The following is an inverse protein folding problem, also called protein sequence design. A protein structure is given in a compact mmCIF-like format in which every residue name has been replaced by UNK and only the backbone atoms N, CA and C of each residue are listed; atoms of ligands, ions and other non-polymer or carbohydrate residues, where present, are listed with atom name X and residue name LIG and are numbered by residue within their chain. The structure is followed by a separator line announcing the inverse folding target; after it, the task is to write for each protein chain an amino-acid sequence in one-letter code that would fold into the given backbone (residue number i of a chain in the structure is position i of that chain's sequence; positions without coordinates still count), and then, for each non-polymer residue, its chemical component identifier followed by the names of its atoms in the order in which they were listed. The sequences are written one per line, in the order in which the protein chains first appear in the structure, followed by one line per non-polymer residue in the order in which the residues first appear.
data_IF_733621842253
#
_entry.id   IF_733621842253
#
_cell.length_a   1.000
_cell.length_b   1.000
_cell.length_c   1.000
_cell.angle_alpha   90.00
_cell.angle_beta   90.00
_cell.angle_gamma   90.00
#
_symmetry.space_group_name_H-M   'P 1'
#
loop_
_entity.id
_entity.type
_entity.pdbx_description
1 polymer ?
#
# COMPACT_ATOMS: atom_id res chain seq x y z
N UNK A 1 -23.80 9.91 5.93
CA UNK A 1 -23.21 8.85 7.19
C UNK A 1 -21.62 8.47 6.31
N UNK A 2 -20.49 8.89 6.47
CA UNK A 2 -19.49 8.41 6.38
C UNK A 2 -18.65 7.54 6.66
N UNK A 3 -17.78 6.88 5.84
CA UNK A 3 -17.57 5.15 6.35
C UNK A 3 -16.13 5.08 6.10
N UNK A 4 -15.87 4.34 7.23
CA UNK A 4 -14.34 3.58 7.07
C UNK A 4 -13.65 2.49 6.97
N UNK A 5 -13.04 1.29 6.39
CA UNK A 5 -12.87 0.35 7.18
C UNK A 5 -11.60 0.19 7.65
N UNK A 6 -11.53 -0.22 8.78
CA UNK A 6 -10.49 -0.71 9.40
C UNK A 6 -9.82 -1.76 9.41
N UNK A 7 -8.60 -2.47 8.41
CA UNK A 7 -8.21 -3.62 8.21
C UNK A 7 -6.87 -3.86 8.70
N UNK A 8 -6.41 -5.23 8.53
CA UNK A 8 -5.40 -5.87 8.83
C UNK A 8 -4.85 -5.95 6.96
N UNK A 9 -3.71 -5.55 7.39
CA UNK A 9 -2.96 -5.85 5.99
C UNK A 9 -1.54 -6.27 6.10
N UNK A 10 -0.99 -7.39 5.00
CA UNK A 10 -0.06 -7.77 5.13
C UNK A 10 0.87 -7.20 3.96
N UNK A 11 1.22 -5.82 4.81
CA UNK A 11 2.59 -5.12 3.74
C UNK A 11 4.07 -5.47 3.37
N UNK A 12 4.38 -6.58 3.90
CA UNK A 12 5.38 -7.47 3.71
C UNK A 12 6.57 -6.55 4.09
N UNK A 13 7.58 -6.61 2.88
CA UNK A 13 8.61 -5.82 2.63
C UNK A 13 8.23 -4.30 1.31
N UNK A 14 8.64 -3.40 1.94
CA UNK A 14 7.92 -2.05 1.49
C UNK A 14 9.05 -1.22 0.73
N UNK A 15 9.14 -0.90 -0.50
CA UNK A 15 9.43 -0.18 -1.03
C UNK A 15 8.81 1.39 -0.62
N UNK A 16 10.13 2.36 -0.05
CA UNK A 16 9.06 3.55 0.29
C UNK A 16 9.78 4.42 -1.12
N UNK A 17 8.83 5.07 -1.83
CA UNK A 17 8.78 6.20 -2.84
C UNK A 17 9.21 7.63 -1.99
N UNK A 18 9.68 7.65 -0.78
CA UNK A 18 9.90 8.69 -0.08
C UNK A 18 9.51 10.30 -0.96
N UNK A 19 7.71 10.04 -0.70
CA UNK A 19 7.89 11.30 -1.64
C UNK A 19 7.49 11.71 -3.18
N UNK A 20 8.30 10.71 -3.88
CA UNK A 20 8.58 10.57 -5.45
C UNK A 20 6.71 10.11 -5.85
N UNK A 21 6.27 10.83 -6.25
CA UNK A 21 5.30 10.32 -6.93
C UNK A 21 5.43 9.36 -8.37
N UNK A 22 5.00 8.35 -8.88
CA UNK A 22 5.05 7.31 -9.78
C UNK A 22 3.60 6.60 -10.14
N UNK A 23 2.88 7.17 -10.98
CA UNK A 23 1.30 7.18 -11.32
C UNK A 23 1.48 5.70 -12.73
N UNK A 24 2.15 5.11 -13.28
CA UNK A 24 2.22 4.57 -14.39
C UNK A 24 3.36 2.87 -13.44
N UNK A 25 2.76 3.25 -12.01
CA UNK A 25 3.17 1.68 -11.34
C UNK A 25 1.67 0.35 -11.41
N UNK A 26 2.06 -0.28 -11.77
CA UNK A 26 1.06 -0.99 -11.86
C UNK A 26 1.57 -2.46 -10.80
N UNK A 27 2.70 -2.46 -10.31
CA UNK A 27 2.90 -4.11 -9.59
C UNK A 27 3.94 -2.98 -8.84
N UNK A 28 4.77 -4.03 -7.11
CA UNK A 28 5.66 -3.12 -6.94
C UNK A 28 7.07 -3.05 -7.90
N UNK A 29 7.87 -2.30 -7.28
CA UNK A 29 9.25 -2.30 -7.64
C UNK A 29 10.34 -3.68 -7.83
N UNK A 30 11.40 -3.91 -8.43
CA UNK A 30 12.20 -4.91 -8.25
C UNK A 30 13.12 -4.99 -7.25
N UNK A 31 13.18 -5.41 -6.32
CA UNK A 31 14.32 -5.22 -4.86
C UNK A 31 15.73 -4.77 -6.08
N UNK A 32 15.86 -5.92 -7.13
CA UNK A 32 17.18 -5.20 -7.85
C UNK A 32 16.93 -6.06 -8.71
N UNK A 33 17.15 -5.04 -9.84
CA UNK A 33 16.62 -4.89 -11.41
C UNK A 33 17.75 -6.07 -12.36
N UNK A 34 19.00 -5.99 -11.42
CA UNK A 34 19.90 -6.65 -12.80
C UNK A 34 19.81 -8.29 -12.59
N UNK A 35 19.66 -8.53 -11.43
CA UNK A 35 19.44 -10.09 -10.46
C UNK A 35 18.55 -11.21 -10.67
N UNK A 36 17.39 -10.28 -10.26
CA UNK A 36 16.35 -11.56 -9.70
C UNK A 36 14.90 -10.54 -9.89
N UNK A 37 13.78 -11.56 -10.61
CA UNK A 37 12.34 -11.16 -10.55
C UNK A 37 11.51 -11.07 -9.22
N UNK A 38 12.35 -11.08 -8.33
CA UNK A 38 11.96 -10.79 -6.77
C UNK A 38 11.26 -9.29 -6.90
N UNK A 39 10.18 -8.91 -6.39
CA UNK A 39 9.00 -7.81 -6.38
C UNK A 39 9.26 -7.39 -4.60
N UNK A 40 9.28 -6.16 -4.17
CA UNK A 40 8.44 -5.90 -3.17
C UNK A 40 7.31 -6.37 -2.70
N UNK A 41 6.83 -6.23 -1.62
CA UNK A 41 5.20 -6.74 -1.43
C UNK A 41 4.02 -5.68 -1.17
N UNK A 42 4.98 -4.27 -1.73
CA UNK A 42 4.00 -3.42 -1.18
C UNK A 42 4.98 -2.12 -1.55
N UNK A 43 4.51 -0.89 -1.78
CA UNK A 43 4.60 0.52 -1.87
C UNK A 43 4.34 1.13 -0.66
N UNK A 44 5.17 2.37 -0.38
CA UNK A 44 4.49 3.31 0.64
C UNK A 44 5.20 4.61 0.08
N UNK A 45 4.33 5.93 0.33
CA UNK A 45 4.31 7.17 0.11
C UNK A 45 4.22 7.92 0.84
N UNK A 46 4.11 8.91 1.04
CA UNK A 46 3.80 10.34 2.16
C UNK A 46 2.61 11.22 1.03
N UNK A 47 1.51 11.60 1.48
CA UNK A 47 0.37 12.40 0.67
C UNK A 47 -0.65 13.11 1.95
N UNK A 48 -0.48 14.21 1.58
CA UNK A 48 -1.15 14.97 2.79
C UNK A 48 -1.61 14.79 4.29
N UNK A 49 -0.07 14.68 4.42
CA UNK A 49 0.48 14.67 5.70
C UNK A 49 0.26 12.69 6.69
N UNK A 50 -0.52 12.19 5.75
CA UNK A 50 -0.48 11.19 5.77
C UNK A 50 0.57 9.99 5.28
N UNK A 51 0.95 8.68 5.99
CA UNK A 51 1.74 7.62 5.19
C UNK A 51 0.90 6.85 4.42
N UNK A 52 0.65 6.62 3.05
CA UNK A 52 0.01 5.77 2.61
C UNK A 52 0.86 4.47 2.16
N UNK A 53 0.20 3.49 2.18
CA UNK A 53 0.21 2.11 1.25
C UNK A 53 -0.33 1.62 0.48
N UNK A 54 0.44 0.82 -0.32
CA UNK A 54 0.03 0.22 -1.71
C UNK A 54 -0.13 -1.22 -1.89
N UNK A 55 -0.98 -2.25 -1.58
CA UNK A 55 -0.75 -3.51 -1.84
C UNK A 55 -1.03 -3.89 -3.63
N UNK A 56 -0.95 -4.78 -4.17
CA UNK A 56 -1.34 -4.96 -5.36
C UNK A 56 -1.87 -6.95 -5.26
N UNK A 57 -1.60 -7.06 -4.23
CA UNK A 57 -2.40 -8.50 -4.06
C UNK A 57 -3.78 -9.12 -3.42
N UNK A 58 -5.04 -9.86 -3.55
CA UNK A 58 -6.13 -9.05 -3.27
C UNK A 58 -6.32 -9.68 -1.80
N UNK A 59 -5.19 -10.88 -1.59
CA UNK A 59 -5.73 -11.70 -0.29
C UNK A 59 -4.65 -11.05 0.66
N UNK A 60 -4.24 -10.11 0.75
CA UNK A 60 -3.56 -9.27 2.16
C UNK A 60 -3.92 -7.96 2.84
N UNK A 61 -5.30 -8.04 2.43
CA UNK A 61 -5.81 -6.77 3.13
C UNK A 61 -7.93 -8.07 3.78
N UNK A 62 -7.35 -7.90 4.90
CA UNK A 62 -8.67 -8.51 5.74
C UNK A 62 -9.81 -7.11 6.11
N UNK A 63 -10.65 -6.79 5.88
CA UNK A 63 -11.34 -5.57 6.63
C UNK A 63 -12.26 -6.39 7.89
N UNK A 64 -11.39 -5.71 8.71
CA UNK A 64 -12.25 -6.27 10.02
C UNK A 64 -13.31 -5.80 10.97
N UNK A 65 -13.15 -4.38 10.58
CA UNK A 65 -14.35 -3.39 11.04
C UNK A 65 -14.65 -2.55 9.79
N UNK A 66 -16.03 -2.30 9.65
CA UNK A 66 -16.43 -1.21 9.21
C UNK A 66 -17.23 -0.01 9.97
N UNK A 67 -16.52 0.93 10.09
CA UNK A 67 -16.42 2.09 10.61
C UNK A 67 -17.93 2.99 10.23
N UNK A 68 -18.74 3.49 10.55
CA UNK A 68 -19.52 4.70 9.97
C UNK A 68 -20.01 5.34 11.05
N UNK A 69 -19.78 6.28 10.74
CA UNK A 69 -19.65 7.26 11.36
C UNK A 69 -20.60 8.98 11.07
N UNK A 70 -21.37 10.00 11.77
CA UNK A 70 -21.94 11.19 11.32
C UNK A 70 -20.86 12.22 11.88
N UNK A 71 -21.08 13.47 10.68
CA UNK A 71 -20.67 14.39 11.15
C UNK A 71 -21.18 15.30 12.26
#
# INVERSE_FOLDING_TARGET
KRQVFLAQVLTGEVFDYKGKNDQTLRRPPKKNESISDTRYNSVAGETGGSKVYIVYEHRVAYPTFLITYSQ
#
